data_IF_953501808078
#
_entry.id   IF_953501808078
#
_cell.length_a   1.000
_cell.length_b   1.000
_cell.length_c   1.000
_cell.angle_alpha   90.00
_cell.angle_beta   90.00
_cell.angle_gamma   90.00
#
_symmetry.space_group_name_H-M   'P 1'
#
loop_
_entity.id
_entity.type
_entity.pdbx_description
1 polymer ?
#
# COMPACT_ATOMS: atom_id res chain seq x y z
N UNK A 1 -3.92 3.84 13.57
CA UNK A 1 -4.18 3.39 12.41
C UNK A 1 -3.37 4.65 11.86
N UNK A 2 -2.01 4.92 12.21
CA UNK A 2 -1.37 5.72 10.75
C UNK A 2 0.34 5.32 10.67
N UNK A 3 0.85 4.36 10.98
CA UNK A 3 2.33 3.46 11.04
C UNK A 3 2.22 2.66 10.14
N UNK A 4 0.95 2.32 9.76
CA UNK A 4 1.05 0.95 8.50
C UNK A 4 1.12 1.54 7.26
N UNK A 5 0.51 2.73 7.10
CA UNK A 5 0.38 3.53 5.55
C UNK A 5 1.87 4.21 5.21
N UNK A 6 2.68 4.17 6.24
CA UNK A 6 4.05 4.73 6.01
C UNK A 6 5.23 3.35 5.91
N UNK A 7 5.08 2.44 6.20
CA UNK A 7 5.33 1.56 6.28
C UNK A 7 4.62 0.75 4.42
N UNK A 8 3.82 1.07 4.23
CA UNK A 8 3.80 0.98 2.75
C UNK A 8 4.12 1.56 1.86
N UNK A 9 4.29 3.20 2.25
CA UNK A 9 5.05 3.41 1.01
C UNK A 9 6.42 3.35 1.17
N UNK A 10 7.31 3.11 2.40
CA UNK A 10 8.20 2.81 2.24
C UNK A 10 8.60 1.19 1.27
N UNK A 11 7.57 0.46 1.68
CA UNK A 11 7.58 -0.99 0.85
C UNK A 11 7.36 -0.66 -0.58
N UNK A 12 6.25 0.17 -0.58
CA UNK A 12 6.34 0.28 -2.48
C UNK A 12 7.32 1.08 -3.18
N UNK A 13 8.22 1.89 -2.67
CA UNK A 13 9.29 2.41 -2.88
C UNK A 13 10.78 1.92 -2.88
N UNK A 14 10.97 0.98 -1.88
CA UNK A 14 12.09 0.04 -1.75
C UNK A 14 11.94 -1.33 -2.13
N UNK A 15 11.02 -1.89 -2.43
CA UNK A 15 10.56 -3.00 -2.64
C UNK A 15 9.65 -3.35 -3.98
N UNK A 16 9.87 -4.76 -4.73
CA UNK A 16 9.59 -5.00 -5.96
C UNK A 16 7.76 -5.88 -5.47
N UNK A 17 7.85 -6.14 -3.88
CA UNK A 17 6.56 -6.73 -3.47
C UNK A 17 5.28 -6.62 -4.07
N UNK A 18 4.87 -7.66 -4.38
CA UNK A 18 3.15 -7.86 -4.69
C UNK A 18 2.26 -7.31 -4.07
N UNK A 19 1.60 -6.14 -4.02
CA UNK A 19 0.75 -5.51 -3.77
C UNK A 19 -0.27 -6.02 -2.71
N UNK A 20 -0.07 -6.95 -2.75
CA UNK A 20 -1.09 -8.36 -1.87
C UNK A 20 -0.29 -8.52 -0.71
N UNK A 21 1.09 -8.61 -0.64
CA UNK A 21 2.20 -9.30 0.53
C UNK A 21 1.88 -7.59 1.54
N UNK A 22 2.41 -6.25 0.49
CA UNK A 22 2.30 -5.49 1.41
C UNK A 22 0.84 -4.83 2.18
N UNK A 23 -0.17 -5.63 1.56
CA UNK A 23 -1.22 -5.51 1.93
C UNK A 23 -1.39 -6.41 3.17
N UNK A 24 -0.94 -7.76 3.31
CA UNK A 24 -1.25 -8.51 4.48
C UNK A 24 0.00 -8.24 5.31
N UNK A 25 0.89 -7.54 5.48
CA UNK A 25 1.64 -6.60 6.26
C UNK A 25 0.98 -5.71 7.07
N UNK A 26 0.31 -5.03 6.48
CA UNK A 26 -0.41 -3.95 6.94
C UNK A 26 -1.35 -3.73 7.80
N UNK A 27 -1.89 -5.03 7.87
CA UNK A 27 -2.92 -6.32 8.55
C UNK A 27 -4.62 -5.72 7.07
N UNK A 28 -4.10 -6.01 5.93
CA UNK A 28 -5.38 -5.90 5.35
C UNK A 28 -5.14 -7.65 4.39
N UNK A 29 -6.82 -8.02 4.40
CA UNK A 29 -7.15 -8.62 4.27
C UNK A 29 -7.48 -9.55 2.76
N UNK A 30 -7.06 -8.08 1.96
CA UNK A 30 -6.87 -8.00 0.91
C UNK A 30 -6.49 -7.05 -0.40
N UNK A 31 -5.86 -7.03 -1.36
CA UNK A 31 -5.55 -5.78 -2.15
C UNK A 31 -6.27 -5.04 -2.51
N UNK A 32 -7.45 -5.60 -2.71
CA UNK A 32 -8.47 -4.56 -2.59
C UNK A 32 -8.92 -3.59 -2.74
N UNK A 33 -9.27 -4.17 -0.87
CA UNK A 33 -8.90 -3.71 0.00
C UNK A 33 -8.29 -2.40 0.46
N UNK A 34 -6.94 -3.15 0.36
CA UNK A 34 -5.96 -2.00 0.49
C UNK A 34 -5.10 -0.99 -0.36
N UNK A 35 -6.04 -1.19 -1.65
CA UNK A 35 -5.59 0.08 -2.65
C UNK A 35 -6.66 0.89 -2.62
N UNK A 36 -7.45 0.74 -2.02
CA UNK A 36 -9.35 1.41 -2.33
C UNK A 36 -8.75 2.71 -0.51
N UNK A 37 -8.31 1.87 0.65
CA UNK A 37 -8.08 2.64 1.51
C UNK A 37 -6.95 3.20 1.29
N UNK A 38 -5.86 3.41 0.66
CA UNK A 38 -4.20 3.84 0.36
C UNK A 38 -4.93 5.00 -0.71
N UNK A 39 -5.26 4.66 -1.64
CA UNK A 39 -5.82 5.53 -2.56
C UNK A 39 -6.68 6.60 -1.42
N UNK A 40 -7.77 6.57 -0.53
CA UNK A 40 -8.38 7.30 0.06
C UNK A 40 -7.31 8.02 1.10
N UNK A 41 -6.30 7.85 1.49
CA UNK A 41 -5.70 8.45 2.32
C UNK A 41 -4.50 9.09 1.92
N UNK A 42 -4.32 8.80 0.71
CA UNK A 42 -2.84 9.68 -0.01
C UNK A 42 -3.04 10.24 -1.29
N UNK A 43 -4.38 10.14 -1.80
CA UNK A 43 -4.77 10.67 -2.86
C UNK A 43 -4.81 9.58 -4.38
N UNK A 44 -3.88 8.51 -4.16
CA UNK A 44 -3.11 7.86 -5.68
C UNK A 44 -3.11 6.38 -5.00
N UNK A 45 -3.60 5.48 -6.29
CA UNK A 45 -2.92 3.92 -6.09
C UNK A 45 -1.67 3.97 -5.54
N UNK A 46 -1.76 2.26 -4.77
CA UNK A 46 -0.21 2.11 -4.32
C UNK A 46 0.97 1.57 -5.67
N UNK A 47 -0.15 1.26 -6.87
CA UNK A 47 0.72 1.14 -8.22
C UNK A 47 0.93 2.25 -8.84
N UNK A 48 0.04 3.22 -8.44
CA UNK A 48 0.54 4.71 -9.52
C UNK A 48 1.81 5.41 -8.56
N UNK A 49 1.47 5.20 -7.03
CA UNK A 49 2.73 5.34 -5.96
C UNK A 49 3.74 4.59 -6.66
N UNK A 50 4.03 3.56 -6.94
CA UNK A 50 5.01 2.42 -7.34
C UNK A 50 5.76 2.69 -8.56
N UNK A 51 4.90 3.31 -9.37
CA UNK A 51 5.57 3.76 -11.02
C UNK A 51 5.96 5.25 -11.37
N UNK A 52 5.88 5.88 -9.88
CA UNK A 52 6.48 6.92 -9.69
C UNK A 52 7.77 7.00 -9.33
#
# INVERSE_FOLDING_TARGET
MRGTLERAKERLKHTNQSLLEIALECGFDSHSHFTRQFRKITGITPIGFRRN
#
